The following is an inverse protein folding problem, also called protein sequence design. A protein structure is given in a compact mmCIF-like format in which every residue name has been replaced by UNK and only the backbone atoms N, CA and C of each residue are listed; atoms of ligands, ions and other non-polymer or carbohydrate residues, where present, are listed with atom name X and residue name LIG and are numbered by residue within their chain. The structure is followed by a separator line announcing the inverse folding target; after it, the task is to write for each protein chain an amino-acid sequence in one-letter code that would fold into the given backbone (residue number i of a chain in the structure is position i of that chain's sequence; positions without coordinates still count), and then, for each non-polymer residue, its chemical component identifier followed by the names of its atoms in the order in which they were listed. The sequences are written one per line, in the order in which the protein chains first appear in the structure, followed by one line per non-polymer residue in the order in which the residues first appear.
data_IF_916212546722
#
_entry.id   IF_916212546722
#
_cell.length_a   1.000
_cell.length_b   1.000
_cell.length_c   1.000
_cell.angle_alpha   90.00
_cell.angle_beta   90.00
_cell.angle_gamma   90.00
#
_symmetry.space_group_name_H-M   'P 1'
#
loop_
_entity.id
_entity.type
_entity.pdbx_description
1 polymer ?
#
# COMPACT_ATOMS: atom_id res chain seq x y z
N UNK A 1 -26.53 8.96 12.28
CA UNK A 1 -26.10 7.97 12.51
C UNK A 1 -24.44 7.97 12.02
N UNK A 2 -23.65 7.28 13.24
CA UNK A 2 -21.98 6.71 13.57
C UNK A 2 -21.70 6.22 12.14
N UNK A 3 -20.66 6.37 12.18
CA UNK A 3 -19.07 5.94 11.55
C UNK A 3 -18.14 6.28 11.83
N UNK A 4 -17.26 6.78 12.87
CA UNK A 4 -15.99 8.13 12.97
C UNK A 4 -15.02 6.50 12.24
N UNK A 5 -14.56 5.94 11.22
CA UNK A 5 -13.50 5.14 11.25
C UNK A 5 -12.02 5.63 11.69
N UNK A 6 -11.93 5.45 12.87
CA UNK A 6 -10.76 5.62 13.77
C UNK A 6 -9.28 4.95 12.86
N UNK A 7 -8.39 5.02 12.18
CA UNK A 7 -7.82 4.67 11.29
C UNK A 7 -6.56 4.30 12.22
N UNK A 8 -6.16 3.65 13.02
CA UNK A 8 -5.08 3.24 13.99
C UNK A 8 -3.76 3.53 13.51
N UNK A 9 -3.13 4.41 14.12
CA UNK A 9 -1.92 5.43 13.83
C UNK A 9 -0.77 4.16 14.17
N UNK A 10 -0.59 3.32 13.12
CA UNK A 10 0.61 2.25 12.87
C UNK A 10 2.11 2.89 13.46
N UNK A 11 2.52 2.63 14.48
CA UNK A 11 3.72 2.83 15.18
C UNK A 11 4.60 1.72 13.93
N UNK A 12 5.12 2.85 13.36
CA UNK A 12 6.11 1.83 12.40
C UNK A 12 7.89 1.95 13.16
N UNK A 13 7.81 0.03 13.18
CA UNK A 13 9.39 -0.08 13.92
C UNK A 13 10.42 0.04 13.14
N UNK A 14 11.03 1.16 13.41
CA UNK A 14 12.69 1.06 13.11
C UNK A 14 13.82 0.24 12.41
N UNK A 15 13.48 -0.06 11.26
CA UNK A 15 14.01 -1.28 10.34
C UNK A 15 12.83 -2.22 9.40
N UNK A 16 11.86 -1.23 9.02
CA UNK A 16 11.14 -1.54 7.27
C UNK A 16 11.98 -0.62 6.75
N UNK A 17 12.31 -0.94 5.69
CA UNK A 17 12.62 -0.18 4.03
C UNK A 17 11.54 0.65 3.35
N UNK A 18 11.81 2.10 3.68
CA UNK A 18 10.85 3.11 3.21
C UNK A 18 10.31 2.55 1.93
N UNK A 19 8.50 2.08 2.15
CA UNK A 19 8.14 1.61 1.20
C UNK A 19 7.73 2.66 0.23
N UNK A 20 7.72 2.85 -0.75
CA UNK A 20 7.29 3.54 -2.17
C UNK A 20 6.04 3.90 -1.80
N UNK A 21 5.96 4.83 -2.66
CA UNK A 21 4.42 5.67 -2.93
C UNK A 21 3.85 5.06 -3.65
N UNK A 22 4.13 4.34 -4.37
CA UNK A 22 3.87 2.80 -5.57
C UNK A 22 3.39 1.38 -4.78
N UNK A 23 3.94 1.25 -3.64
CA UNK A 23 3.81 0.21 -2.67
C UNK A 23 2.33 0.60 -2.16
N UNK A 24 2.54 1.83 -1.42
CA UNK A 24 0.94 2.31 -0.54
C UNK A 24 -0.14 2.42 -1.57
N UNK A 25 -0.33 2.73 -2.81
CA UNK A 25 -1.19 3.00 -4.22
C UNK A 25 -1.93 2.01 -4.19
N UNK A 26 -0.75 0.75 -4.35
CA UNK A 26 -1.41 -0.52 -5.65
C UNK A 26 -1.94 -1.45 -4.27
N UNK A 27 -1.24 -1.03 -2.62
CA UNK A 27 -1.86 -1.82 -1.15
C UNK A 27 -3.17 -1.12 -1.15
N UNK A 28 -3.91 -0.19 -1.48
CA UNK A 28 -5.41 0.47 -1.28
C UNK A 28 -6.00 0.15 -2.45
N UNK A 29 -5.40 0.16 -3.51
CA UNK A 29 -6.53 -0.33 -4.78
C UNK A 29 -6.82 -1.78 -4.53
N UNK A 30 -5.90 -2.80 -4.22
CA UNK A 30 -6.54 -4.46 -4.41
C UNK A 30 -6.73 -5.12 -3.22
N UNK A 31 -7.82 -5.54 -2.79
CA UNK A 31 -8.58 -6.51 -1.47
C UNK A 31 -7.13 -7.23 -1.09
N UNK A 32 -6.98 -8.13 -2.20
CA UNK A 32 -5.99 -9.27 -1.81
C UNK A 32 -4.99 -9.05 -2.37
N UNK A 33 -4.03 -8.71 -1.60
CA UNK A 33 -1.90 -8.90 -2.03
C UNK A 33 -0.85 -9.94 -1.06
N UNK A 34 -0.30 -10.64 -1.53
CA UNK A 34 0.17 -9.68 -3.13
C UNK A 34 -0.18 -10.94 -4.49
N UNK A 35 -0.56 -10.40 -5.75
CA UNK A 35 -1.39 -10.79 -6.61
C UNK A 35 -0.48 -11.05 -7.54
N UNK A 36 -0.72 -11.60 -9.03
CA UNK A 36 0.12 -11.53 -10.20
C UNK A 36 -0.08 -10.31 -11.40
N UNK A 37 -1.42 -9.98 -10.67
CA UNK A 37 -1.81 -7.96 -10.90
C UNK A 37 -1.43 -7.22 -10.55
N UNK A 38 -1.22 -7.41 -8.71
CA UNK A 38 -1.33 -6.05 -8.05
C UNK A 38 0.35 -5.97 -8.04
N UNK A 39 1.37 -7.53 -8.34
CA UNK A 39 2.81 -7.32 -8.91
C UNK A 39 3.01 -6.38 -9.94
N UNK A 40 2.46 -6.41 -11.38
CA UNK A 40 2.53 -6.18 -12.08
C UNK A 40 2.41 -4.69 -12.22
N UNK A 41 1.13 -4.30 -11.52
CA UNK A 41 0.92 -2.85 -11.11
C UNK A 41 1.68 -2.09 -10.84
N UNK A 42 2.27 -2.59 -9.57
CA UNK A 42 3.86 -1.78 -8.83
C UNK A 42 4.87 -1.81 -10.15
N UNK A 43 5.17 -2.93 -10.57
CA UNK A 43 5.80 -2.77 -11.58
C UNK A 43 6.07 -1.33 -12.37
N UNK A 44 4.93 -1.26 -13.09
CA UNK A 44 4.36 -0.06 -14.05
C UNK A 44 4.28 1.31 -13.31
N UNK A 45 3.94 1.42 -12.22
CA UNK A 45 4.10 2.11 -11.02
C UNK A 45 5.61 3.34 -11.00
N UNK A 46 6.43 2.10 -10.72
CA UNK A 46 7.68 1.96 -10.39
C UNK A 46 8.69 2.58 -11.58
N UNK A 47 7.92 2.23 -12.81
CA UNK A 47 8.58 2.50 -14.20
C UNK A 47 7.82 3.69 -14.95
N UNK A 48 6.87 4.31 -14.39
CA UNK A 48 6.23 5.86 -14.81
C UNK A 48 6.87 7.18 -13.71
N UNK A 49 7.60 6.55 -13.15
CA UNK A 49 8.03 7.66 -12.34
C UNK A 49 9.81 8.41 -13.09
#
# INVERSE_FOLDING_TARGET
MTKKKKKKKSTYKKGGTVKDACYHKIKRQYKVFPSAYASGAIAKCRKNK
#
